data_IF_410112997794
#
_entry.id   IF_410112997794
#
_cell.length_a   1.000
_cell.length_b   1.000
_cell.length_c   1.000
_cell.angle_alpha   90.00
_cell.angle_beta   90.00
_cell.angle_gamma   90.00
#
_symmetry.space_group_name_H-M   'P 1'
#
loop_
_entity.id
_entity.type
_entity.pdbx_description
1 polymer ?
#
# COMPACT_ATOMS: atom_id res chain seq x y z
N UNK A 1 18.26 -5.58 2.61
CA UNK A 1 17.50 -5.93 3.88
C UNK A 1 16.21 -6.12 3.93
N UNK A 2 16.00 -5.08 3.15
CA UNK A 2 13.93 -4.78 2.89
C UNK A 2 13.22 -6.43 2.82
N UNK A 3 14.05 -7.41 2.50
CA UNK A 3 13.36 -8.71 1.77
C UNK A 3 13.91 -9.43 2.87
N UNK A 4 15.18 -9.43 4.01
CA UNK A 4 14.98 -10.08 4.95
C UNK A 4 13.91 -9.23 6.45
N UNK A 5 13.96 -8.09 6.34
CA UNK A 5 12.53 -8.28 7.25
C UNK A 5 11.53 -8.51 6.83
N UNK A 6 11.15 -8.89 5.58
CA UNK A 6 9.94 -9.50 4.71
C UNK A 6 9.98 -11.01 5.32
N UNK A 7 10.83 -11.53 5.21
CA UNK A 7 11.38 -13.18 5.90
C UNK A 7 11.15 -13.19 7.15
N UNK A 8 11.07 -12.18 7.97
CA UNK A 8 11.17 -12.52 8.89
C UNK A 8 9.88 -12.48 9.83
N UNK A 9 8.77 -11.59 9.20
CA UNK A 9 7.51 -11.13 9.77
C UNK A 9 6.78 -12.32 9.19
N UNK A 10 7.16 -13.08 7.42
CA UNK A 10 5.99 -14.24 6.99
C UNK A 10 6.70 -15.29 7.88
N UNK A 11 7.95 -15.26 8.46
CA UNK A 11 8.59 -16.80 8.82
C UNK A 11 8.24 -17.89 7.84
N UNK A 12 8.63 -17.89 7.05
CA UNK A 12 8.43 -19.03 6.12
C UNK A 12 9.07 -20.84 6.88
N UNK A 13 8.21 -21.86 6.74
CA UNK A 13 8.65 -22.93 7.93
C UNK A 13 7.66 -23.06 9.10
N UNK A 14 7.18 -22.01 9.87
CA UNK A 14 6.46 -21.72 11.03
C UNK A 14 4.86 -21.42 11.11
N UNK A 15 4.78 -20.67 10.23
CA UNK A 15 3.43 -20.94 9.58
C UNK A 15 2.98 -21.06 8.69
N UNK A 16 2.03 -21.72 8.70
CA UNK A 16 1.55 -22.50 7.47
C UNK A 16 0.97 -21.82 5.97
N UNK A 17 1.80 -21.79 5.20
CA UNK A 17 2.05 -21.34 3.85
C UNK A 17 1.10 -22.48 3.47
N UNK A 18 -0.05 -21.80 2.72
CA UNK A 18 -1.20 -21.62 2.25
C UNK A 18 -1.31 -21.37 0.74
N UNK A 19 -2.36 -21.47 0.61
CA UNK A 19 -2.58 -20.28 -0.72
C UNK A 19 -3.21 -19.53 -0.72
N UNK A 20 -3.38 -19.09 0.25
CA UNK A 20 -4.33 -17.56 0.48
C UNK A 20 -2.97 -16.60 0.45
N UNK A 21 -1.38 -17.04 1.26
CA UNK A 21 -0.90 -16.48 1.49
C UNK A 21 0.24 -16.33 -0.61
N UNK A 22 0.45 -17.68 -1.21
CA UNK A 22 0.44 -17.50 -2.32
C UNK A 22 -0.12 -16.76 -3.13
N UNK A 23 -1.27 -15.89 -2.97
CA UNK A 23 -2.66 -15.51 -3.42
C UNK A 23 -2.14 -13.69 -3.14
N UNK A 24 -2.06 -13.29 -1.86
CA UNK A 24 -1.50 -12.05 -1.42
C UNK A 24 0.09 -12.11 -1.93
N UNK A 25 0.74 -12.67 -1.88
CA UNK A 25 2.55 -12.42 -2.64
C UNK A 25 2.29 -11.51 -4.00
N UNK A 26 1.26 -12.93 -4.68
CA UNK A 26 1.00 -12.43 -6.17
C UNK A 26 0.20 -11.07 -6.34
N UNK A 27 -0.34 -10.98 -5.63
CA UNK A 27 -0.98 -9.26 -5.62
C UNK A 27 -0.49 -8.33 -5.39
N UNK A 28 0.96 -8.35 -4.28
CA UNK A 28 1.90 -7.54 -3.88
C UNK A 28 2.90 -7.10 -5.07
N UNK A 29 2.94 -8.00 -5.83
CA UNK A 29 4.04 -7.63 -7.15
C UNK A 29 2.70 -7.11 -8.34
N UNK A 30 1.25 -7.40 -8.55
CA UNK A 30 0.69 -6.49 -8.89
C UNK A 30 0.86 -5.53 -8.78
N UNK A 31 0.12 -5.20 -7.04
CA UNK A 31 0.34 -3.79 -6.35
C UNK A 31 1.48 -2.69 -6.74
N UNK A 32 2.98 -3.06 -6.79
CA UNK A 32 4.28 -2.50 -7.06
C UNK A 32 3.82 -1.98 -8.53
N UNK A 33 3.52 -2.71 -9.28
CA UNK A 33 3.69 -2.36 -11.05
C UNK A 33 2.67 -0.80 -10.92
N UNK A 34 0.81 -1.30 -10.10
CA UNK A 34 -0.20 -0.35 -10.10
C UNK A 34 0.38 1.06 -9.50
N UNK A 35 1.92 1.23 -8.56
CA UNK A 35 2.09 2.04 -7.69
C UNK A 35 3.45 2.78 -8.92
N UNK A 36 4.10 1.98 -9.66
CA UNK A 36 4.86 2.57 -10.70
C UNK A 36 4.25 3.28 -11.97
N UNK A 37 3.20 2.67 -12.29
CA UNK A 37 2.36 2.97 -13.19
C UNK A 37 1.35 4.01 -13.25
N UNK A 38 1.01 4.30 -11.99
CA UNK A 38 0.31 5.64 -11.16
C UNK A 38 0.96 6.81 -11.36
N UNK A 39 2.27 6.88 -10.67
CA UNK A 39 3.40 7.43 -10.80
C UNK A 39 4.11 7.68 -12.36
N UNK A 40 3.67 6.76 -13.25
CA UNK A 40 3.53 7.55 -14.56
C UNK A 40 2.70 8.43 -15.35
N UNK A 41 1.42 7.96 -14.42
CA UNK A 41 0.13 8.58 -15.62
C UNK A 41 -0.47 10.01 -14.40
N UNK A 42 0.56 10.12 -13.33
CA UNK A 42 0.20 11.00 -12.86
C UNK A 42 0.90 12.90 -13.24
N UNK A 43 2.08 12.67 -14.32
CA UNK A 43 2.18 13.25 -15.14
C UNK A 43 1.22 13.99 -15.74
N UNK A 44 0.36 13.80 -16.64
CA UNK A 44 -0.35 14.02 -17.35
C UNK A 44 -1.95 14.09 -17.14
N UNK A 45 -2.25 12.84 -16.12
CA UNK A 45 -3.60 13.24 -15.53
C UNK A 45 -3.71 13.79 -14.10
N UNK A 46 -5.31 14.13 -14.04
CA UNK A 46 -5.66 14.97 -13.19
C UNK A 46 -5.58 13.45 -12.18
N UNK A 47 -5.41 13.84 -10.69
CA UNK A 47 -5.82 12.69 -9.32
C UNK A 47 -7.42 12.19 -9.35
N UNK A 48 -8.33 12.90 -9.62
CA UNK A 48 -9.59 12.51 -10.10
C UNK A 48 -10.02 11.73 -10.84
N UNK A 49 -9.17 12.00 -12.08
CA UNK A 49 -8.73 11.06 -13.35
C UNK A 49 -8.33 9.52 -13.18
N UNK A 50 -7.54 9.95 -12.53
CA UNK A 50 -6.60 8.55 -12.27
C UNK A 50 -7.27 7.30 -11.38
N UNK A 51 -8.37 8.01 -10.47
CA UNK A 51 -8.88 7.45 -9.33
C UNK A 51 -10.36 7.36 -10.09
N UNK A 52 -10.86 7.61 -10.98
CA UNK A 52 -12.23 7.82 -11.63
C UNK A 52 -12.08 6.27 -12.65
N UNK A 53 -10.69 6.13 -13.36
CA UNK A 53 -10.44 5.11 -14.12
C UNK A 53 -10.31 4.09 -13.32
N UNK A 54 -9.18 4.24 -12.37
CA UNK A 54 -9.06 2.76 -11.38
C UNK A 54 -10.22 2.29 -10.69
N UNK A 55 -10.88 2.85 -10.19
CA UNK A 55 -12.29 2.16 -9.82
C UNK A 55 -13.65 1.63 -10.81
N UNK A 56 -13.61 2.48 -11.81
CA UNK A 56 -14.23 1.99 -12.78
C UNK A 56 -14.09 0.52 -13.67
N UNK A 57 -12.82 0.61 -13.75
CA UNK A 57 -12.30 -0.59 -14.23
C UNK A 57 -12.37 -1.51 -13.08
N UNK A 58 -12.12 -1.48 -11.86
CA UNK A 58 -12.26 -2.41 -10.83
C UNK A 58 -13.31 -2.99 -11.24
N UNK A 59 -14.32 -2.13 -10.74
CA UNK A 59 -15.65 -2.25 -10.64
C UNK A 59 -16.33 -3.25 -12.03
N UNK A 60 -15.64 -3.11 -13.00
CA UNK A 60 -15.68 -3.79 -14.27
C UNK A 60 -15.10 -5.18 -13.93
N UNK A 61 -14.27 -5.27 -13.55
CA UNK A 61 -13.41 -6.73 -13.09
C UNK A 61 -14.11 -7.93 -12.15
N UNK A 62 -14.69 -6.76 -10.92
CA UNK A 62 -15.41 -7.36 -10.01
C UNK A 62 -16.43 -7.86 -10.22
N UNK A 63 -17.40 -7.00 -11.05
CA UNK A 63 -19.08 -6.86 -11.14
C UNK A 63 -19.21 -8.32 -11.49
N UNK A 64 -18.88 -9.10 -12.46
CA UNK A 64 -19.04 -11.11 -12.74
C UNK A 64 -19.28 -11.63 -11.60
N UNK A 65 -18.13 -11.49 -10.73
CA UNK A 65 -18.07 -12.18 -9.55
C UNK A 65 -19.26 -12.19 -8.63
N UNK A 66 -19.25 -9.87 -8.20
CA UNK A 66 -19.99 -10.08 -7.36
C UNK A 66 -21.81 -9.97 -7.34
N UNK A 67 -21.91 -10.71 -9.16
CA UNK A 67 -23.32 -11.00 -9.62
C UNK A 67 -22.97 -12.59 -9.17
N UNK A 68 -22.17 -13.45 -9.01
CA UNK A 68 -22.19 -14.81 -9.13
C UNK A 68 -22.72 -14.81 -7.52
N UNK A 69 -21.66 -14.72 -6.72
CA UNK A 69 -21.66 -14.39 -5.29
C UNK A 69 -22.55 -13.62 -4.43
N UNK A 70 -23.61 -13.08 -5.16
CA UNK A 70 -24.62 -11.88 -4.54
C UNK A 70 -25.22 -12.53 -3.38
N UNK A 71 -24.64 -11.71 -2.32
CA UNK A 71 -25.53 -11.57 -0.85
C UNK A 71 -26.52 -10.37 -0.67
N UNK A 72 -27.33 -10.72 -0.30
CA UNK A 72 -27.98 -9.20 0.62
C UNK A 72 -27.41 -8.56 1.37
N UNK A 73 -26.62 -7.70 1.65
CA UNK A 73 -26.12 -7.27 2.61
C UNK A 73 -27.22 -6.97 3.86
N UNK A 74 -26.47 -6.83 5.09
CA UNK A 74 -27.64 -6.25 6.11
C UNK A 74 -27.95 -4.85 6.31
N UNK A 75 -28.40 -3.61 6.97
CA UNK A 75 -28.19 -2.56 6.72
C UNK A 75 -27.41 -2.21 7.44
N UNK A 76 -26.70 -3.00 8.69
CA UNK A 76 -25.19 -2.82 9.81
C UNK A 76 -23.80 -2.74 8.32
N UNK A 77 -23.99 -4.34 7.64
CA UNK A 77 -23.07 -3.93 6.95
C UNK A 77 -22.89 -2.99 5.36
N UNK A 78 -24.24 -2.58 5.02
CA UNK A 78 -24.08 -1.41 3.97
C UNK A 78 -23.64 -0.72 4.53
N UNK A 79 -23.54 -0.04 5.38
CA UNK A 79 -23.27 1.43 6.44
C UNK A 79 -21.73 1.26 6.43
N UNK A 80 -21.21 0.25 6.89
CA UNK A 80 -19.69 -0.04 7.10
C UNK A 80 -18.96 -0.01 5.68
N UNK A 81 -19.50 -0.24 4.40
CA UNK A 81 -19.39 -0.36 3.58
C UNK A 81 -19.31 0.71 2.52
N UNK A 82 -20.05 1.41 3.28
CA UNK A 82 -20.15 3.00 2.59
C UNK A 82 -19.06 3.82 3.77
N UNK A 83 -19.03 3.50 4.64
CA UNK A 83 -18.06 4.54 5.45
C UNK A 83 -16.30 4.27 4.50
N UNK A 84 -16.51 2.45 4.63
CA UNK A 84 -14.93 2.45 4.10
C UNK A 84 -15.05 3.06 2.44
N UNK A 85 -16.16 2.63 1.57
CA UNK A 85 -15.79 3.20 -0.07
C UNK A 85 -15.37 4.81 -0.31
N UNK A 86 -16.07 5.28 0.88
CA UNK A 86 -15.79 7.04 1.11
C UNK A 86 -14.11 7.12 1.69
N UNK A 87 -13.82 6.45 2.88
CA UNK A 87 -12.65 7.09 3.22
C UNK A 87 -11.75 5.92 2.03
N UNK A 88 -11.75 5.31 1.55
CA UNK A 88 -11.09 4.80 0.34
C UNK A 88 -10.97 5.70 -0.71
N UNK A 89 -11.80 6.15 -0.67
CA UNK A 89 -11.88 7.19 -1.97
C UNK A 89 -10.98 8.41 -1.29
N UNK A 90 -10.98 8.92 -0.54
CA UNK A 90 -10.25 9.94 -0.09
C UNK A 90 -9.12 9.76 0.08
N UNK A 91 -8.58 8.51 0.61
CA UNK A 91 -7.66 7.88 0.68
C UNK A 91 -6.56 7.99 -0.58
N UNK A 92 -7.31 7.25 -1.99
CA UNK A 92 -6.64 6.98 -3.49
C UNK A 92 -6.54 8.56 -3.96
N UNK A 93 -7.48 9.38 -4.06
CA UNK A 93 -7.07 10.66 -4.23
C UNK A 93 -6.04 11.32 -3.34
N UNK A 94 -5.79 11.39 -2.11
CA UNK A 94 -4.98 11.51 -1.67
C UNK A 94 -3.46 11.15 -2.34
N UNK A 95 -3.32 9.61 -2.56
CA UNK A 95 -2.16 8.98 -3.17
C UNK A 95 -1.96 9.76 -4.06
N UNK A 96 -2.93 9.61 -5.44
CA UNK A 96 -2.99 10.42 -7.13
C UNK A 96 -2.72 11.68 -6.37
N UNK A 97 -2.57 12.70 -5.55
CA UNK A 97 -2.29 13.82 -5.34
C UNK A 97 -0.84 13.65 -5.11
N UNK A 98 -0.19 12.95 -3.97
CA UNK A 98 0.89 12.55 -3.91
C UNK A 98 2.30 12.27 -4.74
N UNK A 99 1.30 11.20 -5.79
CA UNK A 99 2.58 10.82 -6.94
C UNK A 99 2.33 12.00 -7.58
N UNK A 100 1.73 12.91 -7.95
CA UNK A 100 1.97 13.87 -8.49
C UNK A 100 2.89 15.09 -8.07
N UNK A 101 3.17 14.86 -6.64
CA UNK A 101 3.91 16.37 -6.26
C UNK A 101 4.96 15.68 -5.47
N UNK A 102 5.33 14.56 -5.20
CA UNK A 102 6.60 14.07 -4.74
C UNK A 102 7.11 12.66 -5.53
N UNK A 103 8.28 12.38 -5.10
CA UNK A 103 8.56 11.01 -5.34
C UNK A 103 8.33 10.06 -4.68
N UNK A 104 8.10 8.76 -5.34
CA UNK A 104 7.84 7.58 -4.65
C UNK A 104 8.33 7.33 -3.25
N UNK A 105 10.16 7.69 -3.55
CA UNK A 105 11.18 7.55 -2.43
C UNK A 105 10.83 8.02 -0.51
N UNK A 106 10.36 9.79 -1.19
CA UNK A 106 9.51 10.38 0.23
C UNK A 106 8.18 9.90 0.40
N UNK A 107 7.30 9.38 -0.70
CA UNK A 107 6.02 8.75 -0.31
C UNK A 107 6.37 7.20 0.78
N UNK A 108 6.72 6.23 0.05
CA UNK A 108 6.79 5.03 0.43
C UNK A 108 7.19 5.41 1.98
N UNK A 109 7.74 5.73 2.58
CA UNK A 109 8.30 5.71 3.57
C UNK A 109 6.95 6.41 4.83
N UNK A 110 6.04 6.76 4.32
CA UNK A 110 5.25 7.19 4.98
C UNK A 110 3.80 6.31 5.21
N UNK A 111 4.04 5.22 4.41
CA UNK A 111 3.12 4.07 4.46
C UNK A 111 3.29 3.07 5.69
N UNK A 112 4.26 3.14 6.34
CA UNK A 112 5.03 2.44 7.59
C UNK A 112 4.36 3.35 8.81
N UNK A 113 3.74 4.40 8.71
CA UNK A 113 2.87 4.99 9.60
C UNK A 113 1.66 4.06 10.07
N UNK A 114 1.21 3.91 8.69
CA UNK A 114 -0.05 2.22 8.93
C UNK A 114 0.47 1.45 9.25
N UNK A 115 1.25 0.95 9.64
CA UNK A 115 1.72 -0.73 10.66
C UNK A 115 1.17 0.30 12.34
N UNK A 116 1.81 1.61 12.91
CA UNK A 116 1.31 1.90 13.53
C UNK A 116 -0.10 1.91 14.02
N UNK A 117 -0.87 3.01 13.22
CA UNK A 117 -1.97 3.10 12.85
C UNK A 117 -3.02 1.93 13.03
N UNK A 118 -2.65 0.42 12.50
CA UNK A 118 -3.29 -0.39 11.94
C UNK A 118 -2.70 -1.73 13.05
N UNK A 119 -1.31 -1.55 13.99
CA UNK A 119 -1.51 -1.76 15.12
C UNK A 119 -2.64 -1.76 16.39
N UNK A 120 -2.40 -0.21 16.17
CA UNK A 120 -3.54 0.12 17.19
C UNK A 120 -4.76 0.21 17.50
N UNK A 121 -5.51 0.03 16.14
CA UNK A 121 -6.57 -0.09 15.41
C UNK A 121 -6.51 -1.71 15.97
N UNK A 122 -5.97 -2.64 15.41
CA UNK A 122 -6.35 -4.15 15.50
C UNK A 122 -6.47 -4.36 17.59
N UNK A 123 -5.83 -3.83 18.03
CA UNK A 123 -5.78 -3.78 19.23
C UNK A 123 -7.07 -3.54 19.90
N UNK A 124 -7.28 -1.99 19.90
CA UNK A 124 -8.78 -1.42 19.85
C UNK A 124 -9.99 -2.02 19.44
N UNK A 125 -10.01 -2.71 18.54
CA UNK A 125 -10.98 -2.75 17.78
C UNK A 125 -11.65 -4.28 17.83
N UNK A 126 -10.32 -5.04 17.77
CA UNK A 126 -10.51 -6.49 17.64
C UNK A 126 -9.33 -7.65 18.71
N UNK A 127 -8.96 -6.70 19.98
CA UNK A 127 -8.03 -7.27 20.45
C UNK A 127 -7.24 -8.31 20.01
N UNK A 128 -6.80 -7.85 19.09
CA UNK A 128 -5.28 -8.64 17.86
C UNK A 128 -3.86 -8.10 18.45
N UNK A 129 -3.21 -8.69 18.39
CA UNK A 129 -1.86 -7.85 18.97
C UNK A 129 -0.30 -8.26 17.77
N UNK A 130 0.24 -7.23 17.33
CA UNK A 130 0.76 -7.69 15.99
C UNK A 130 2.61 -8.36 17.07
N UNK A 131 2.35 -9.96 16.43
CA UNK A 131 3.58 -11.01 17.54
C UNK A 131 4.89 -9.67 17.37
N UNK A 132 5.49 -10.44 18.49
CA UNK A 132 7.23 -10.04 18.51
C UNK A 132 7.94 -9.53 17.01
N UNK A 133 7.77 -10.88 16.33
CA UNK A 133 8.41 -10.95 14.93
C UNK A 133 8.28 -9.75 13.81
N UNK A 134 6.53 -9.23 14.25
CA UNK A 134 5.62 -8.63 13.04
C UNK A 134 6.48 -7.22 13.30
N UNK A 135 7.13 -6.93 14.94
CA UNK A 135 7.66 -5.43 14.94
C UNK A 135 9.18 -5.29 14.70
N UNK A 136 9.95 -6.53 14.96
CA UNK A 136 11.24 -6.76 14.41
C UNK A 136 11.33 -6.51 12.98
N UNK A 137 10.68 -7.60 12.09
CA UNK A 137 10.91 -7.43 10.71
C UNK A 137 10.06 -5.81 10.20
N UNK A 138 9.36 -5.59 10.65
CA UNK A 138 8.47 -4.03 10.57
C UNK A 138 9.78 -3.10 10.58
N UNK A 139 10.74 -2.99 11.54
CA UNK A 139 11.65 -2.16 12.31
C UNK A 139 12.74 -2.31 10.86
N UNK A 140 13.17 -3.51 10.42
CA UNK A 140 13.91 -3.91 9.49
C UNK A 140 13.59 -3.06 8.06
N UNK A 141 12.56 -3.80 7.53
CA UNK A 141 11.98 -2.87 6.45
C UNK A 141 11.73 -1.26 6.45
N UNK A 142 11.31 -0.86 7.55
CA UNK A 142 11.05 0.67 8.06
C UNK A 142 13.05 1.00 7.45
N UNK A 143 13.62 0.41 8.63
CA UNK A 143 15.24 0.90 8.03
C UNK A 143 15.46 1.34 6.84
N UNK A 144 15.27 -0.27 6.11
CA UNK A 144 15.78 -0.24 4.46
C UNK A 144 15.00 0.73 3.97
N UNK A 145 13.82 0.90 3.77
CA UNK A 145 13.58 2.06 3.07
C UNK A 145 14.24 3.49 3.61
N UNK A 146 14.30 3.78 4.84
CA UNK A 146 15.04 5.15 5.26
C UNK A 146 16.04 4.80 4.22
N UNK A 147 16.86 4.10 4.55
CA UNK A 147 17.98 4.38 3.89
C UNK A 147 18.36 4.49 2.69
N UNK A 148 17.41 3.77 1.71
CA UNK A 148 16.99 3.98 0.50
C UNK A 148 17.09 5.38 0.18
N UNK A 149 16.01 5.91 0.86
CA UNK A 149 15.14 7.47 0.95
C UNK A 149 16.41 8.58 0.75
N UNK A 150 16.91 7.81 2.00
CA UNK A 150 18.66 9.12 1.88
C UNK A 150 19.63 9.22 1.11
N UNK A 151 19.95 7.77 0.21
CA UNK A 151 20.94 7.64 -0.40
C UNK A 151 20.73 8.29 -1.67
N UNK A 152 19.06 7.78 -2.03
CA UNK A 152 18.50 8.79 -3.22
C UNK A 152 18.45 10.26 -3.71
N UNK A 153 18.51 10.90 -2.27
CA UNK A 153 18.47 12.22 -1.70
C UNK A 153 19.60 13.10 -1.88
N UNK A 154 21.18 11.66 -1.07
CA UNK A 154 22.01 12.31 -2.14
C UNK A 154 22.51 12.34 -3.10
N UNK A 155 22.33 11.23 -3.46
CA UNK A 155 22.75 11.11 -5.22
C UNK A 155 21.95 12.57 -5.74
N UNK A 156 20.73 12.50 -5.80
CA UNK A 156 20.23 13.96 -6.34
C UNK A 156 21.01 15.22 -6.21
N UNK A 157 21.32 15.27 -4.75
CA UNK A 157 22.24 16.56 -4.67
C UNK A 157 23.60 16.52 -5.63
N UNK A 158 24.30 15.53 -5.43
CA UNK A 158 25.62 15.08 -6.33
C UNK A 158 25.39 15.98 -7.81
N UNK A 159 24.48 15.27 -8.55
CA UNK A 159 24.05 15.49 -9.75
C UNK A 159 23.73 16.84 -10.12
N UNK A 160 22.84 17.57 -8.96
CA UNK A 160 22.56 18.96 -9.40
C UNK A 160 23.85 19.91 -9.42
N UNK A 161 24.79 19.29 -7.84
CA UNK A 161 26.50 20.42 -8.40
C UNK A 161 26.81 20.13 -9.30
N UNK A 162 26.79 18.60 -10.17
CA UNK A 162 27.76 18.51 -10.83
C UNK A 162 27.53 19.05 -12.45
N UNK A 163 25.94 18.99 -12.99
CA UNK A 163 25.43 20.65 -13.26
C UNK A 163 25.64 21.62 -13.69
N UNK A 164 25.97 22.07 -12.44
CA UNK A 164 26.25 23.51 -11.90
C UNK A 164 27.85 24.05 -12.68
N UNK A 165 28.68 22.87 -12.06
CA UNK A 165 30.15 23.39 -12.47
C UNK A 165 30.84 23.23 -13.87
#
# INVERSE_FOLDING_TARGET
IGFIGMLIIIRPGYVDFNIGTIMVLTALIFWSFIIILSKFVSKDDSPITMVTYQYTLMTIFALPLAIYFWQMPSITSFIYVFVAAISGTILHLALALSYKYADLSVTQPVWFTGLIFGSAFGYFAFNEYPDFWTWIGGIVVFSSVLLITYKEKDSKKIRENSNIA
#
